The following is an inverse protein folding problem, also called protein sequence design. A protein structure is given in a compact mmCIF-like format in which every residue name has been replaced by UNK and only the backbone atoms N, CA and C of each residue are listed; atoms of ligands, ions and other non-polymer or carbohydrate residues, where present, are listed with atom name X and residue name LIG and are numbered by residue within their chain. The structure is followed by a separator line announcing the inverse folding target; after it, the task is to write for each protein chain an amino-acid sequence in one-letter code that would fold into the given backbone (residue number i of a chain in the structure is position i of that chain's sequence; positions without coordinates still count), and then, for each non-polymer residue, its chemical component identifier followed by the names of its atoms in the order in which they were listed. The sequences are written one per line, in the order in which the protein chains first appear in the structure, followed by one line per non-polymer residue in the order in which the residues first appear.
data_IF_295724316753
#
_entry.id   IF_295724316753
#
_cell.length_a   1.000
_cell.length_b   1.000
_cell.length_c   1.000
_cell.angle_alpha   90.00
_cell.angle_beta   90.00
_cell.angle_gamma   90.00
#
_symmetry.space_group_name_H-M   'P 1'
#
loop_
_entity.id
_entity.type
_entity.pdbx_description
1 polymer ?
#
# COMPACT_ATOMS: atom_id res chain seq x y z
N UNK A 1 17.47 3.61 28.33
CA UNK A 1 16.83 4.69 27.42
C UNK A 1 15.66 4.07 26.63
N UNK A 2 14.96 3.76 27.05
CA UNK A 2 13.14 3.30 25.48
C UNK A 2 13.24 4.88 24.88
N UNK A 3 13.71 4.89 23.80
CA UNK A 3 13.20 5.74 23.01
C UNK A 3 11.79 5.14 22.53
N UNK A 4 10.52 5.75 22.67
CA UNK A 4 9.45 5.05 22.18
C UNK A 4 9.13 6.15 21.47
N UNK A 5 9.69 6.01 20.36
CA UNK A 5 9.59 6.42 18.97
C UNK A 5 7.63 6.49 18.45
N UNK A 6 7.13 7.59 18.73
CA UNK A 6 6.02 8.17 18.93
C UNK A 6 5.52 7.75 16.85
N UNK A 7 4.52 7.14 17.27
CA UNK A 7 4.17 6.48 16.04
C UNK A 7 3.71 7.98 15.15
N UNK A 8 4.13 8.63 13.98
CA UNK A 8 3.62 9.38 12.87
C UNK A 8 2.70 8.72 12.34
N UNK A 9 1.79 9.18 11.82
CA UNK A 9 0.60 9.17 11.09
C UNK A 9 0.51 10.06 10.07
N UNK A 10 0.27 9.42 8.72
CA UNK A 10 -0.71 10.86 7.76
C UNK A 10 -1.36 10.05 6.53
N UNK A 11 -2.22 10.60 6.09
CA UNK A 11 -2.92 10.27 4.78
C UNK A 11 -3.13 11.82 4.62
N UNK A 12 -2.50 11.43 2.46
CA UNK A 12 -2.96 12.59 1.56
C UNK A 12 -4.36 12.23 0.93
N UNK A 13 -5.46 13.30 1.02
CA UNK A 13 -7.09 13.02 1.26
C UNK A 13 -7.09 13.94 0.12
N UNK A 14 -7.94 13.69 -0.85
CA UNK A 14 -8.49 15.21 -1.72
C UNK A 14 -9.72 15.91 -0.76
N UNK A 15 -9.60 17.13 -1.35
CA UNK A 15 -10.99 18.02 -0.94
C UNK A 15 -12.22 17.76 -0.77
N UNK A 16 -12.84 17.03 -1.57
CA UNK A 16 -13.87 16.25 -1.29
C UNK A 16 -13.88 14.93 -0.72
N UNK A 17 -12.93 14.10 -0.19
CA UNK A 17 -12.64 13.26 0.82
C UNK A 17 -12.88 11.64 -0.28
N UNK A 18 -13.13 11.68 -1.60
CA UNK A 18 -13.65 10.43 -2.11
C UNK A 18 -12.17 9.58 -2.93
N UNK A 19 -10.79 10.69 -2.49
CA UNK A 19 -9.91 10.07 -3.06
C UNK A 19 -8.47 10.01 -1.73
N UNK A 20 -7.94 8.62 -1.80
CA UNK A 20 -6.99 9.28 -0.81
C UNK A 20 -5.11 8.62 -1.67
N UNK A 21 -4.88 9.49 -1.71
CA UNK A 21 -3.82 9.53 -2.96
C UNK A 21 -2.28 8.69 -1.93
N UNK A 22 -2.25 8.76 -0.79
CA UNK A 22 -1.30 8.23 0.17
C UNK A 22 -1.10 7.96 1.84
N UNK A 23 -0.74 6.73 2.15
CA UNK A 23 -1.12 6.61 3.55
C UNK A 23 0.33 6.18 4.16
N UNK A 24 0.59 6.96 5.00
CA UNK A 24 2.26 6.63 6.14
C UNK A 24 1.83 6.06 7.34
N UNK A 25 2.68 5.22 8.10
CA UNK A 25 3.05 4.66 8.91
C UNK A 25 4.37 4.72 9.47
N UNK A 26 5.26 5.84 10.30
CA UNK A 26 6.44 5.71 10.51
C UNK A 26 6.66 5.89 11.79
N UNK A 27 8.17 5.12 12.43
CA UNK A 27 7.85 4.99 14.03
C UNK A 27 9.85 5.01 14.50
N UNK A 28 10.43 5.35 13.34
CA UNK A 28 11.91 5.04 12.84
C UNK A 28 12.31 5.59 11.91
N UNK A 29 13.80 5.63 11.82
CA UNK A 29 14.76 6.35 10.99
C UNK A 29 14.71 4.87 9.86
N UNK A 30 14.78 3.55 10.31
CA UNK A 30 15.26 2.40 9.58
C UNK A 30 14.54 2.64 8.35
N UNK A 31 14.62 1.85 7.51
CA UNK A 31 14.35 2.17 6.31
C UNK A 31 12.87 1.57 6.18
N UNK A 32 12.12 2.46 4.89
CA UNK A 32 10.74 2.22 4.80
C UNK A 32 9.97 1.40 3.41
N UNK A 33 9.09 0.61 3.64
CA UNK A 33 8.51 -0.23 2.72
C UNK A 33 7.30 0.82 1.87
N UNK A 34 7.13 -0.05 0.67
CA UNK A 34 5.90 0.65 -0.25
C UNK A 34 4.96 -0.46 -0.40
N UNK A 35 3.79 -0.18 -0.17
CA UNK A 35 2.79 -1.30 -0.61
C UNK A 35 1.79 -1.30 -1.17
N UNK A 36 1.82 -1.39 -2.62
CA UNK A 36 0.55 -0.85 -4.03
C UNK A 36 -0.28 -1.93 -3.25
N UNK A 37 -1.36 -1.56 -3.54
CA UNK A 37 -3.30 -2.26 -3.04
C UNK A 37 -3.62 -1.52 -4.61
N UNK A 38 -5.06 -2.13 -4.13
CA UNK A 38 -6.03 -2.35 -5.46
C UNK A 38 -6.63 -0.81 -5.37
N UNK A 39 -7.29 -0.55 -3.70
CA UNK A 39 -7.89 0.97 -3.72
C UNK A 39 -8.28 0.84 -1.90
N UNK A 40 -8.20 2.68 -1.58
CA UNK A 40 -8.48 2.86 -0.12
C UNK A 40 -9.22 1.81 0.67
N UNK A 41 -9.22 1.42 1.58
CA UNK A 41 -10.77 0.88 2.47
C UNK A 41 -10.27 2.38 3.59
N UNK A 42 -10.93 2.78 4.77
CA UNK A 42 -11.37 3.60 5.66
C UNK A 42 -10.53 4.23 6.66
N UNK A 43 -9.12 3.24 6.03
CA UNK A 43 -7.83 3.78 6.85
C UNK A 43 -7.68 5.68 6.72
N UNK A 44 -7.40 6.11 7.94
CA UNK A 44 -7.08 7.75 7.38
C UNK A 44 -5.58 8.23 8.26
N UNK A 45 -5.47 9.66 8.51
CA UNK A 45 -4.39 10.22 9.39
C UNK A 45 -4.68 9.96 11.33
N UNK A 46 -6.09 9.22 11.53
CA UNK A 46 -6.16 9.18 12.91
C UNK A 46 -6.67 7.43 12.59
N UNK A 47 -7.14 7.00 11.73
CA UNK A 47 -7.66 5.49 12.19
C UNK A 47 -7.28 4.46 11.48
N UNK A 48 -6.49 3.11 12.03
CA UNK A 48 -6.02 1.99 11.63
C UNK A 48 -7.38 1.32 11.19
N UNK A 49 -7.88 0.75 9.74
CA UNK A 49 -8.35 -0.54 9.48
C UNK A 49 -7.44 -1.62 9.65
N UNK A 50 -8.08 -3.14 9.13
CA UNK A 50 -7.44 -4.11 9.53
C UNK A 50 -6.48 -4.01 8.55
N UNK A 51 -6.75 -3.88 7.35
CA UNK A 51 -5.41 -4.04 6.77
C UNK A 51 -4.18 -3.11 7.00
N UNK A 52 -4.34 -1.94 8.00
CA UNK A 52 -3.66 -1.06 8.05
C UNK A 52 -2.60 -1.96 9.36
N UNK A 53 -3.43 -2.36 10.00
CA UNK A 53 -3.12 -3.06 11.78
C UNK A 53 -2.22 -4.14 10.46
N UNK A 54 -2.21 -5.34 9.89
CA UNK A 54 -1.75 -6.26 8.91
C UNK A 54 -0.35 -5.21 8.77
N UNK A 55 -0.33 -4.39 7.78
CA UNK A 55 0.80 -3.88 7.73
C UNK A 55 1.58 -3.51 8.45
N UNK A 56 1.20 -2.69 9.41
CA UNK A 56 1.95 -1.97 10.77
C UNK A 56 2.46 -3.91 11.33
N UNK A 57 2.23 -4.60 11.61
CA UNK A 57 2.47 -5.66 12.17
C UNK A 57 4.10 -7.06 10.72
N UNK A 58 3.58 -7.16 9.74
CA UNK A 58 4.31 -7.23 8.87
C UNK A 58 5.97 -6.23 8.34
N UNK A 59 5.59 -5.32 8.40
CA UNK A 59 6.59 -4.25 8.35
C UNK A 59 7.35 -3.95 9.48
N UNK A 60 6.99 -4.19 10.53
CA UNK A 60 7.74 -4.77 11.97
C UNK A 60 8.70 -5.87 12.13
N UNK A 61 7.71 -6.57 11.17
CA UNK A 61 8.54 -7.51 11.40
C UNK A 61 9.32 -8.24 10.50
N UNK A 62 9.35 -7.52 9.49
CA UNK A 62 10.30 -7.67 8.17
C UNK A 62 11.42 -6.24 8.83
N UNK A 63 11.62 -5.54 9.75
CA UNK A 63 12.77 -4.82 10.28
C UNK A 63 12.38 -3.38 9.82
N UNK A 64 11.41 -3.26 9.15
CA UNK A 64 11.26 -1.78 8.88
C UNK A 64 10.93 -0.68 9.46
N UNK A 65 11.24 0.93 9.55
CA UNK A 65 11.01 1.52 10.57
C UNK A 65 9.52 2.55 10.11
N UNK A 66 8.87 1.89 8.88
CA UNK A 66 7.45 2.23 8.75
C UNK A 66 6.92 2.16 7.43
N UNK A 67 6.03 2.45 7.01
CA UNK A 67 5.62 2.00 5.48
C UNK A 67 4.54 2.99 4.90
N UNK A 68 4.59 3.27 3.55
CA UNK A 68 3.61 3.83 2.92
C UNK A 68 2.52 2.94 2.35
N UNK A 69 1.32 3.27 1.41
CA UNK A 69 0.96 2.85 1.31
C UNK A 69 -0.15 3.52 -0.05
N UNK A 70 0.32 2.88 -0.96
CA UNK A 70 -0.26 3.35 -2.81
C UNK A 70 -1.35 3.12 -3.16
N UNK A 71 -2.25 2.94 -3.68
CA UNK A 71 -3.40 1.71 -4.50
C UNK A 71 -3.01 2.88 -6.24
N UNK A 72 -3.46 1.66 -6.46
CA UNK A 72 -3.78 1.84 -8.50
C UNK A 72 -5.27 2.36 -8.27
N UNK A 73 -6.22 2.21 -7.60
CA UNK A 73 -7.30 3.71 -7.83
C UNK A 73 -7.33 3.92 -6.64
N UNK A 74 -6.81 5.53 -6.39
CA UNK A 74 -6.90 6.23 -5.35
C UNK A 74 -8.56 6.59 -5.32
N UNK A 75 -9.37 5.74 -5.36
CA UNK A 75 -10.87 6.35 -4.78
C UNK A 75 -11.21 5.34 -3.44
N UNK A 76 -11.79 6.09 -2.34
CA UNK A 76 -11.98 5.70 -1.11
C UNK A 76 -13.30 4.42 -1.48
N UNK A 77 -13.40 3.04 -1.31
CA UNK A 77 -14.80 2.61 -1.18
C UNK A 77 -14.33 1.12 -1.16
N UNK A 78 -15.18 0.26 -0.11
CA UNK A 78 -14.98 -0.93 0.33
C UNK A 78 -15.50 -1.66 -0.74
N UNK A 79 -16.42 -1.27 -1.94
CA UNK A 79 -17.12 -2.30 -2.96
C UNK A 79 -15.94 -2.00 -3.85
N UNK A 80 -14.66 -3.24 -4.31
CA UNK A 80 -13.77 -3.37 -5.35
C UNK A 80 -14.97 -3.02 -6.91
N UNK A 81 -15.99 -3.41 -6.95
CA UNK A 81 -16.76 -3.37 -8.29
C UNK A 81 -17.11 -2.33 -8.93
N UNK A 82 -17.33 -0.76 -8.22
CA UNK A 82 -17.35 0.56 -8.06
C UNK A 82 -16.59 0.98 -8.85
N UNK A 83 -15.18 0.61 -8.72
CA UNK A 83 -13.61 1.13 -9.05
C UNK A 83 -13.89 1.83 -10.39
N UNK A 84 -14.43 0.57 -11.06
CA UNK A 84 -14.72 1.47 -12.65
C UNK A 84 -15.60 2.39 -12.92
N UNK A 85 -16.22 3.12 -12.27
CA UNK A 85 -16.97 3.49 -12.92
C UNK A 85 -17.10 5.22 -12.31
N UNK A 86 -15.91 5.05 -11.55
CA UNK A 86 -15.61 7.12 -11.02
C UNK A 86 -14.15 7.21 -12.21
N UNK A 87 -14.22 7.83 -13.01
CA UNK A 87 -12.95 8.47 -13.91
C UNK A 87 -12.60 9.74 -13.60
N UNK A 88 -12.98 10.47 -12.47
CA UNK A 88 -13.26 12.01 -11.97
C UNK A 88 -11.71 11.84 -10.82
N UNK A 89 -11.21 10.84 -11.19
CA UNK A 89 -9.82 11.06 -10.23
C UNK A 89 -8.96 11.57 -11.35
N UNK A 90 -8.00 12.29 -10.88
CA UNK A 90 -6.52 12.73 -11.23
C UNK A 90 -5.72 11.76 -11.08
N UNK A 91 -5.58 10.78 -12.19
CA UNK A 91 -4.37 9.56 -12.81
C UNK A 91 -3.17 10.33 -12.22
N UNK A 92 -2.98 11.69 -12.90
CA UNK A 92 -1.52 12.41 -12.71
C UNK A 92 -0.91 12.32 -11.40
N UNK A 93 -1.95 12.93 -10.52
CA UNK A 93 -1.76 13.28 -8.91
C UNK A 93 -1.33 11.68 -8.41
N UNK A 94 -2.85 10.76 -8.69
CA UNK A 94 -2.21 9.58 -8.15
C UNK A 94 -0.94 9.05 -8.37
N UNK A 95 -0.44 9.01 -9.54
CA UNK A 95 0.66 8.41 -10.51
C UNK A 95 2.09 9.33 -9.59
N UNK A 96 1.72 10.48 -9.35
CA UNK A 96 3.14 11.62 -8.72
C UNK A 96 3.04 10.82 -7.53
N UNK A 97 2.03 10.50 -6.78
CA UNK A 97 1.90 10.54 -4.86
C UNK A 97 2.91 9.38 -5.32
N UNK A 98 2.51 7.90 -5.85
CA UNK A 98 2.91 6.65 -5.62
C UNK A 98 4.20 5.89 -5.87
N UNK A 99 4.69 6.95 -6.94
CA UNK A 99 6.31 7.47 -7.56
C UNK A 99 6.92 7.70 -6.51
N UNK A 100 6.31 9.08 -5.65
CA UNK A 100 7.29 9.54 -4.61
C UNK A 100 7.57 8.62 -3.30
N UNK A 101 6.45 7.79 -3.21
CA UNK A 101 6.57 6.70 -2.07
C UNK A 101 7.57 5.52 -2.57
N UNK A 102 7.39 5.06 -4.14
CA UNK A 102 8.38 4.20 -4.64
C UNK A 102 9.77 4.84 -3.77
N UNK A 103 10.05 6.06 -4.21
CA UNK A 103 11.31 6.51 -4.94
C UNK A 103 12.02 6.59 -2.89
N UNK A 104 10.99 7.10 -1.91
CA UNK A 104 11.34 6.71 -0.77
C UNK A 104 11.79 5.51 0.14
N UNK A 105 11.45 4.30 -0.49
CA UNK A 105 11.58 3.20 -0.36
C UNK A 105 12.44 1.81 -0.45
N UNK A 106 13.25 1.59 0.40
CA UNK A 106 14.07 0.63 0.06
C UNK A 106 13.20 -1.05 -0.53
N UNK A 107 12.04 -0.77 -0.65
CA UNK A 107 11.64 -1.97 -1.15
C UNK A 107 9.99 -1.90 -1.60
N UNK A 108 9.58 -2.34 -2.60
CA UNK A 108 7.64 -2.11 -3.20
C UNK A 108 7.26 -3.71 -2.87
N UNK A 109 6.51 -3.73 -1.96
CA UNK A 109 5.21 -4.54 -2.05
C UNK A 109 4.27 -4.69 -2.85
N UNK A 110 4.22 -5.75 -3.62
CA UNK A 110 2.62 -5.95 -4.62
C UNK A 110 1.65 -6.87 -3.36
N UNK A 111 0.53 -5.67 -3.50
CA UNK A 111 -0.43 -6.62 -2.11
C UNK A 111 -2.51 -6.73 -2.87
N UNK A 112 -2.28 -5.98 -3.90
CA UNK A 112 -3.94 -5.97 -4.63
C UNK A 112 -4.78 -6.83 -4.65
N UNK A 113 -4.00 -8.37 -4.26
CA UNK A 113 -5.68 -9.32 -4.76
C UNK A 113 -6.03 -9.72 -5.81
N UNK A 114 -7.07 -10.46 -5.97
CA UNK A 114 -7.73 -11.32 -7.23
C UNK A 114 -8.04 -10.55 -8.03
N UNK A 115 -7.91 -8.97 -8.18
CA UNK A 115 -8.81 -8.13 -9.12
C UNK A 115 -8.62 -7.86 -10.35
N UNK A 116 -7.09 -7.66 -10.33
CA UNK A 116 -6.19 -6.95 -11.40
C UNK A 116 -5.42 -7.96 -11.67
N UNK A 117 -4.91 -8.63 -12.69
CA UNK A 117 -4.17 -9.93 -12.90
C UNK A 117 -2.75 -9.53 -12.99
N UNK A 118 -2.51 -8.17 -13.97
CA UNK A 118 -1.40 -7.73 -14.15
C UNK A 118 -0.98 -6.51 -13.19
N UNK A 119 0.33 -6.00 -13.46
CA UNK A 119 0.34 -4.88 -12.65
C UNK A 119 0.39 -3.53 -13.72
N UNK A 120 -0.49 -2.52 -13.60
CA UNK A 120 -0.56 -1.70 -14.17
C UNK A 120 0.74 -1.36 -14.95
N UNK A 121 1.04 -1.26 -16.48
CA UNK A 121 2.18 -1.00 -16.92
C UNK A 121 2.65 0.63 -16.24
N UNK A 122 2.30 1.78 -15.81
CA UNK A 122 2.77 2.52 -15.09
C UNK A 122 3.14 2.50 -13.80
N UNK A 123 2.70 1.48 -13.29
CA UNK A 123 3.62 0.88 -11.91
C UNK A 123 4.53 -0.06 -12.13
N UNK A 124 4.49 -0.83 -13.41
CA UNK A 124 5.38 -2.27 -13.81
C UNK A 124 6.95 -1.56 -14.23
N UNK A 125 6.54 -0.09 -15.19
CA UNK A 125 8.02 0.60 -15.80
C UNK A 125 8.19 0.98 -14.58
N UNK A 126 8.47 1.36 -13.47
CA UNK A 126 8.82 2.36 -12.54
C UNK A 126 9.22 1.52 -10.80
N UNK A 127 8.98 0.00 -10.82
CA UNK A 127 9.37 -1.16 -9.95
C UNK A 127 9.90 -2.04 -10.47
N UNK A 128 10.94 -2.20 -10.39
CA UNK A 128 11.91 -3.00 -10.97
C UNK A 128 12.39 -4.46 -10.44
N UNK A 129 12.33 -4.20 -8.83
CA UNK A 129 12.21 -5.81 -8.21
C UNK A 129 11.07 -5.75 -7.27
N UNK A 130 9.70 -5.71 -7.73
CA UNK A 130 8.65 -5.80 -6.79
C UNK A 130 8.63 -7.13 -5.78
N UNK A 131 8.34 -6.96 -4.91
CA UNK A 131 8.19 -8.14 -3.74
C UNK A 131 6.59 -8.29 -3.90
N UNK A 132 6.06 -9.69 -3.20
CA UNK A 132 5.03 -9.72 -2.74
C UNK A 132 5.03 -10.50 -1.76
N UNK A 133 3.54 -11.06 -1.16
CA UNK A 133 3.20 -11.98 -0.34
C UNK A 133 2.86 -13.85 -0.12
N UNK A 134 3.25 -13.90 -1.92
CA UNK A 134 2.68 -14.74 -2.49
C UNK A 134 1.43 -14.49 -3.20
N UNK A 135 1.26 -16.16 -4.32
CA UNK A 135 0.18 -15.38 -4.96
C UNK A 135 -1.09 -16.22 -5.02
N UNK A 136 -2.17 -15.53 -5.45
CA UNK A 136 -3.24 -16.59 -5.38
C UNK A 136 -3.68 -17.33 -6.45
N UNK A 137 -4.52 -17.93 -6.45
CA UNK A 137 -4.99 -19.36 -7.61
C UNK A 137 -4.37 -18.63 -9.15
N UNK A 138 -4.80 -17.52 -9.28
CA UNK A 138 -5.06 -16.95 -10.24
C UNK A 138 -3.53 -16.10 -11.17
N UNK A 139 -2.46 -16.33 -10.30
CA UNK A 139 -0.92 -15.81 -10.34
C UNK A 139 -1.01 -14.25 -9.51
N UNK A 140 -2.18 -13.50 -9.01
CA UNK A 140 -1.95 -12.17 -8.40
C UNK A 140 -1.47 -12.42 -7.11
N UNK A 141 -0.93 -10.92 -6.97
CA UNK A 141 -0.24 -11.19 -5.37
C UNK A 141 -1.42 -10.94 -4.48
N UNK A 142 -0.77 -12.11 -3.55
CA UNK A 142 -1.94 -11.65 -1.92
C UNK A 142 -2.46 -10.35 -1.41
N UNK A 143 -3.56 -10.51 -1.18
CA UNK A 143 -3.75 -8.89 -0.15
C UNK A 143 -3.46 -9.73 1.37
N UNK A 144 -3.11 -8.45 2.32
CA UNK A 144 -2.29 -8.54 3.51
C UNK A 144 -3.15 -9.31 4.50
N UNK A 145 -4.45 -8.65 4.61
CA UNK A 145 -5.50 -9.21 5.74
C UNK A 145 -5.62 -10.16 6.44
N UNK A 146 -5.67 -11.58 5.39
CA UNK A 146 -6.24 -12.94 6.06
C UNK A 146 -5.10 -13.48 6.23
N UNK A 147 -3.69 -13.04 5.68
CA UNK A 147 -2.23 -13.94 5.48
C UNK A 147 -1.54 -14.23 7.17
N UNK A 148 -0.80 -15.48 7.32
CA UNK A 148 -0.94 -15.70 8.80
C UNK A 148 0.48 -14.82 9.09
N UNK A 149 0.62 -14.98 10.02
CA UNK A 149 2.18 -14.28 11.04
C UNK A 149 3.33 -14.65 10.60
N UNK A 150 3.13 -15.97 10.22
CA UNK A 150 4.48 -16.62 9.60
C UNK A 150 5.04 -15.77 8.22
N UNK A 151 4.10 -15.49 7.45
CA UNK A 151 4.33 -14.96 6.02
C UNK A 151 5.58 -14.45 5.64
N UNK A 152 6.70 -14.77 4.99
CA UNK A 152 7.38 -13.31 4.19
C UNK A 152 6.86 -13.02 2.91
N UNK A 153 8.15 -11.99 2.84
CA UNK A 153 7.84 -11.97 1.16
C UNK A 153 8.95 -12.71 0.14
N UNK A 154 8.27 -12.69 -0.95
CA UNK A 154 9.20 -13.19 -1.76
C UNK A 154 9.48 -12.46 -3.06
N UNK A 155 10.09 -12.80 -4.10
CA UNK A 155 10.13 -12.03 -5.49
C UNK A 155 8.84 -12.19 -6.17
N UNK A 156 8.28 -11.06 -6.72
CA UNK A 156 6.78 -10.88 -7.68
C UNK A 156 7.62 -11.28 -9.20
N UNK A 157 8.36 -10.92 -9.85
CA UNK A 157 8.97 -11.49 -10.68
C UNK A 157 10.65 -11.55 -10.71
#
# INVERSE_FOLDING_TARGET
MEYSFKLNRSAVISKNKKYRYELSRVWSESPKITFIMLNPSVGNETYDDKTIKRLIFFTKKFGYGGFYVGNIFPNINTKVNDLYLDVSHDEKKNRKHVSSMINKSESVVYAWGKTIDKPPNWIDKIVDKPMCFGFNKNGTPKHPLYLRKSTSLISFR
#
